data_IF_233750736400
#
_entry.id   IF_233750736400
#
_cell.length_a   1.000
_cell.length_b   1.000
_cell.length_c   1.000
_cell.angle_alpha   90.00
_cell.angle_beta   90.00
_cell.angle_gamma   90.00
#
_symmetry.space_group_name_H-M   'P 1'
#
loop_
_entity.id
_entity.type
_entity.pdbx_description
1 polymer ?
#
# COMPACT_ATOMS: atom_id res chain seq x y z
N UNK A 1 -12.68 60.36 52.44
CA UNK A 1 -12.50 59.93 50.78
C UNK A 1 -11.26 58.47 51.23
N UNK A 2 -11.48 57.40 50.99
CA UNK A 2 -10.82 57.24 49.82
C UNK A 2 -11.12 55.69 50.25
N UNK A 3 -11.77 54.78 48.95
CA UNK A 3 -12.35 53.76 49.09
C UNK A 3 -10.98 52.16 48.89
N UNK A 4 -11.50 51.33 49.31
CA UNK A 4 -10.70 50.35 49.49
C UNK A 4 -11.06 49.29 48.22
N UNK A 5 -10.14 49.20 47.17
CA UNK A 5 -10.49 48.61 45.65
C UNK A 5 -10.00 47.10 46.08
N UNK A 6 -10.81 46.26 45.39
CA UNK A 6 -10.84 44.77 45.54
C UNK A 6 -9.63 44.29 44.58
N UNK A 7 -8.64 43.28 45.20
CA UNK A 7 -7.70 42.67 44.49
C UNK A 7 -8.07 41.59 44.14
N UNK A 8 -7.73 41.58 42.76
CA UNK A 8 -7.97 40.77 41.54
C UNK A 8 -7.20 39.59 41.73
N UNK A 9 -7.58 38.71 42.36
CA UNK A 9 -6.93 37.05 42.40
C UNK A 9 -6.86 36.83 40.89
N UNK A 10 -5.58 36.60 40.54
CA UNK A 10 -5.35 36.37 38.82
C UNK A 10 -5.65 35.04 39.43
N UNK A 11 -6.29 33.86 38.80
CA UNK A 11 -6.54 32.55 38.80
C UNK A 11 -5.05 31.86 37.93
N UNK A 12 -4.55 30.96 38.38
CA UNK A 12 -3.37 30.23 37.91
C UNK A 12 -3.84 29.64 36.82
N UNK A 13 -3.41 30.48 35.59
CA UNK A 13 -3.46 29.05 34.25
C UNK A 13 -3.28 28.06 34.57
N UNK A 14 -4.14 27.09 34.39
CA UNK A 14 -4.20 25.90 34.90
C UNK A 14 -3.36 25.40 33.06
N UNK A 15 -1.84 25.25 33.47
CA UNK A 15 -1.50 24.26 32.54
C UNK A 15 -1.94 23.43 32.08
N UNK A 16 -2.39 23.46 30.97
CA UNK A 16 -2.89 22.49 29.70
C UNK A 16 -2.03 21.07 29.95
N UNK A 17 -2.74 19.67 30.37
CA UNK A 17 -2.06 18.54 30.49
C UNK A 17 -0.93 18.45 29.35
N UNK A 18 -0.37 18.16 29.21
CA UNK A 18 0.69 18.15 28.43
C UNK A 18 0.33 16.79 27.17
N UNK A 19 0.55 17.57 25.78
CA UNK A 19 -0.62 16.59 24.93
C UNK A 19 0.14 15.42 25.21
N UNK A 20 -0.59 14.19 25.02
CA UNK A 20 -0.44 12.81 25.01
C UNK A 20 0.70 12.69 23.86
N UNK A 21 1.97 12.30 24.36
CA UNK A 21 2.70 11.84 22.86
C UNK A 21 2.24 10.85 21.75
N UNK A 22 2.03 12.08 20.75
CA UNK A 22 1.24 11.77 19.79
C UNK A 22 2.58 10.66 18.79
N UNK A 23 2.07 10.20 18.22
CA UNK A 23 3.47 9.16 16.99
C UNK A 23 3.66 10.09 16.19
N UNK A 24 5.03 10.03 15.74
CA UNK A 24 5.52 10.88 14.33
C UNK A 24 4.88 10.77 13.15
N UNK A 25 3.81 10.11 13.07
CA UNK A 25 3.25 9.57 11.89
C UNK A 25 1.70 9.80 11.73
N UNK A 26 1.31 10.78 13.33
CA UNK A 26 -0.03 10.93 13.24
C UNK A 26 -0.55 12.38 12.68
N UNK A 27 -0.96 12.33 11.75
CA UNK A 27 -1.79 13.69 11.38
C UNK A 27 -3.04 14.07 11.62
N UNK A 28 -3.40 15.11 11.81
CA UNK A 28 -5.17 15.55 12.15
C UNK A 28 -5.41 15.80 10.52
N UNK A 29 -6.88 15.36 10.70
CA UNK A 29 -7.75 15.79 9.18
C UNK A 29 -8.04 16.86 8.80
N UNK A 30 -8.09 18.03 9.81
CA UNK A 30 -7.78 19.48 9.64
C UNK A 30 -7.19 19.79 8.41
N UNK A 31 -6.39 19.01 8.05
CA UNK A 31 -5.25 19.50 6.77
C UNK A 31 -5.71 19.13 5.67
N UNK A 32 -6.91 18.12 5.49
CA UNK A 32 -7.20 17.48 4.05
C UNK A 32 -8.77 18.04 4.10
N UNK A 33 -8.25 18.61 2.36
CA UNK A 33 -9.30 19.83 2.37
C UNK A 33 -10.82 18.86 1.89
N UNK A 34 -11.63 19.55 2.12
CA UNK A 34 -13.36 18.94 2.29
C UNK A 34 -13.23 18.26 0.65
N UNK A 35 -13.02 19.02 -0.24
CA UNK A 35 -12.88 18.78 -1.46
C UNK A 35 -12.30 17.46 -2.41
N UNK A 36 -11.37 16.71 -1.46
CA UNK A 36 -10.83 15.53 -1.70
C UNK A 36 -11.86 14.68 -2.29
N UNK A 37 -13.13 13.98 -1.34
CA UNK A 37 -14.00 13.26 -1.66
C UNK A 37 -15.04 13.02 -3.18
N UNK A 38 -14.35 14.35 -3.48
CA UNK A 38 -15.54 14.67 -4.88
C UNK A 38 -15.08 14.36 -6.27
N UNK A 39 -15.50 12.94 -6.16
CA UNK A 39 -15.26 12.42 -7.87
C UNK A 39 -14.46 12.37 -8.79
N UNK A 40 -13.73 11.36 -8.98
CA UNK A 40 -12.97 11.22 -10.39
C UNK A 40 -11.98 10.28 -10.65
N UNK A 41 -11.05 10.14 -9.30
CA UNK A 41 -9.90 9.57 -9.23
C UNK A 41 -10.17 8.58 -7.86
N UNK A 42 -11.13 7.39 -7.74
CA UNK A 42 -11.33 6.91 -6.84
C UNK A 42 -10.90 5.23 -7.23
N UNK A 43 -9.99 4.80 -6.72
CA UNK A 43 -9.71 3.58 -7.18
C UNK A 43 -10.08 2.87 -5.92
N UNK A 44 -10.89 1.52 -6.21
CA UNK A 44 -11.46 0.65 -5.59
C UNK A 44 -10.49 -0.69 -5.39
N UNK A 45 -9.88 -0.14 -3.77
CA UNK A 45 -9.12 -1.62 -4.09
C UNK A 45 -10.16 -2.39 -2.86
N UNK A 46 -9.54 -4.07 -2.73
CA UNK A 46 -10.93 -4.95 -1.81
C UNK A 46 -11.31 -4.32 -0.36
N UNK A 47 -10.50 -3.34 0.24
CA UNK A 47 -9.80 -3.31 1.61
C UNK A 47 -10.31 -1.74 1.72
N UNK A 48 -9.66 -1.26 0.87
CA UNK A 48 -9.68 0.55 1.06
C UNK A 48 -10.04 1.40 0.47
N UNK A 49 -10.90 2.35 0.26
CA UNK A 49 -10.58 3.34 -0.89
C UNK A 49 -9.52 4.27 -1.16
N UNK A 50 -9.12 4.63 -2.52
CA UNK A 50 -8.30 5.37 -2.80
C UNK A 50 -8.63 6.09 -3.49
N UNK A 51 -8.32 7.51 -3.04
CA UNK A 51 -8.36 8.88 -3.60
C UNK A 51 -6.85 9.54 -3.95
N UNK A 52 -7.45 10.15 -4.97
CA UNK A 52 -6.15 11.49 -4.92
C UNK A 52 -6.77 12.68 -4.27
N UNK A 53 -5.71 13.79 -3.52
CA UNK A 53 -5.66 14.09 -2.34
C UNK A 53 -5.12 15.66 -2.35
N UNK A 54 -5.46 16.36 -1.42
CA UNK A 54 -4.70 17.01 -1.34
C UNK A 54 -4.24 17.55 0.11
N UNK A 55 -2.93 17.48 1.03
CA UNK A 55 -2.71 17.58 2.22
C UNK A 55 -1.27 18.29 1.92
N UNK A 56 -1.63 19.97 3.32
CA UNK A 56 -0.29 20.70 2.94
C UNK A 56 -0.40 21.69 1.96
N UNK A 57 -1.04 21.61 0.75
CA UNK A 57 -1.21 22.24 -0.96
C UNK A 57 -0.58 20.96 -1.46
N UNK A 58 0.22 20.25 -1.36
CA UNK A 58 1.05 18.96 -2.16
C UNK A 58 -0.16 17.97 -2.54
N UNK A 59 -0.07 17.42 -3.44
CA UNK A 59 -1.08 16.04 -4.12
C UNK A 59 -0.81 14.97 -3.39
N UNK A 60 -1.67 13.98 -2.61
CA UNK A 60 -1.66 13.34 -1.81
C UNK A 60 -2.44 11.94 -2.63
N UNK A 61 -1.84 10.65 -2.29
CA UNK A 61 -3.14 9.87 -1.93
C UNK A 61 -3.20 9.01 -1.22
N UNK A 62 -4.62 9.75 -0.67
CA UNK A 62 -5.47 9.28 0.30
C UNK A 62 -5.81 7.77 0.59
N UNK A 63 -5.67 6.83 1.16
CA UNK A 63 -6.08 5.48 1.22
C UNK A 63 -7.20 4.98 2.85
N UNK A 64 -8.28 5.36 2.45
CA UNK A 64 -9.72 5.27 3.59
C UNK A 64 -9.69 3.61 3.49
N UNK A 65 -9.43 3.06 5.20
CA UNK A 65 -9.83 1.82 5.42
C UNK A 65 -11.31 1.63 5.00
N UNK A 66 -12.03 0.67 4.08
CA UNK A 66 -13.34 0.46 4.55
C UNK A 66 -14.28 -0.13 5.86
N UNK A 67 -13.47 -0.41 6.48
CA UNK A 67 -13.83 -1.46 7.66
C UNK A 67 -13.05 -1.02 8.84
N UNK A 68 -14.09 -0.21 10.33
CA UNK A 68 -13.47 -0.13 11.11
C UNK A 68 -14.03 -0.28 12.60
N UNK A 69 -13.19 -1.52 13.14
CA UNK A 69 -13.18 -2.24 14.45
C UNK A 69 -11.78 -1.46 15.10
N UNK A 70 -11.51 -1.93 16.77
CA UNK A 70 -10.84 -1.71 17.51
C UNK A 70 -9.47 -2.49 16.89
N UNK A 71 -9.88 -3.79 16.45
CA UNK A 71 -9.22 -4.88 16.08
C UNK A 71 -7.47 -3.87 14.67
N UNK A 72 -8.87 -3.48 13.69
CA UNK A 72 -8.48 -2.65 12.78
C UNK A 72 -7.48 -1.44 12.70
N UNK A 73 -8.10 -0.78 13.94
CA UNK A 73 -7.52 0.60 14.23
C UNK A 73 -6.35 0.41 15.08
N UNK A 74 -5.47 -0.95 15.85
CA UNK A 74 -4.18 -1.04 16.61
C UNK A 74 -3.56 -1.46 15.09
N UNK A 75 -4.10 -2.27 14.59
CA UNK A 75 -2.91 -2.96 13.08
C UNK A 75 -2.67 -1.47 11.98
N UNK A 76 -3.60 -0.70 12.09
CA UNK A 76 -3.23 0.38 11.29
C UNK A 76 -2.30 0.96 11.86
N UNK A 77 -2.26 1.54 12.93
CA UNK A 77 -1.48 1.82 14.19
C UNK A 77 0.41 1.25 13.70
N UNK A 78 0.14 -0.09 13.88
CA UNK A 78 1.46 -1.02 13.74
C UNK A 78 2.30 -0.81 12.02
N UNK A 79 1.18 -1.04 11.27
CA UNK A 79 1.48 -0.69 9.86
C UNK A 79 1.66 0.73 9.44
N UNK A 80 1.01 1.53 10.39
CA UNK A 80 1.90 3.31 9.94
C UNK A 80 2.97 3.61 10.31
N UNK A 81 3.50 2.80 11.83
CA UNK A 81 4.72 2.68 11.81
C UNK A 81 5.93 2.14 11.33
N UNK A 82 5.30 1.16 10.94
CA UNK A 82 6.21 0.21 9.90
C UNK A 82 7.07 1.05 8.39
N UNK A 83 6.07 1.62 8.15
CA UNK A 83 5.42 1.67 6.68
C UNK A 83 6.13 3.42 7.06
N UNK A 84 5.98 4.42 7.94
CA UNK A 84 6.37 5.82 8.06
C UNK A 84 7.90 5.63 8.47
N UNK A 85 8.52 5.00 8.69
CA UNK A 85 9.82 4.33 8.74
C UNK A 85 10.94 3.96 7.58
N UNK A 86 9.84 3.37 6.40
CA UNK A 86 10.32 3.27 5.32
C UNK A 86 10.32 4.16 4.15
N UNK A 87 11.99 4.61 3.64
CA UNK A 87 12.50 5.72 3.19
C UNK A 87 13.18 5.21 1.99
N UNK A 88 12.64 4.89 0.61
CA UNK A 88 13.59 4.32 -0.36
C UNK A 88 12.61 4.73 -1.74
N UNK A 89 13.71 5.04 -2.63
CA UNK A 89 13.56 5.60 -4.04
C UNK A 89 11.86 4.60 -4.87
N UNK A 90 11.94 3.71 -4.59
CA UNK A 90 11.03 2.39 -5.14
C UNK A 90 10.39 1.63 -4.18
N UNK A 91 9.73 2.75 -3.26
CA UNK A 91 9.14 2.31 -2.62
C UNK A 91 7.69 3.54 -2.28
N UNK A 92 6.88 3.58 -2.21
CA UNK A 92 5.96 4.38 -2.04
C UNK A 92 5.95 4.88 -0.96
N UNK A 93 6.13 6.16 -0.75
CA UNK A 93 6.10 7.22 0.70
C UNK A 93 4.62 7.33 1.55
N UNK A 94 4.43 6.72 2.73
CA UNK A 94 4.13 7.36 3.73
C UNK A 94 4.13 8.65 4.47
N UNK A 95 3.44 9.37 4.26
CA UNK A 95 3.20 11.00 5.01
C UNK A 95 3.22 10.61 6.20
N UNK A 96 1.50 9.72 6.61
CA UNK A 96 1.20 9.79 8.23
C UNK A 96 0.17 9.32 7.55
N UNK A 97 -0.75 8.82 9.20
CA UNK A 97 -1.92 8.38 9.09
C UNK A 97 -2.61 9.23 10.47
N UNK A 98 -4.33 9.21 9.95
CA UNK A 98 -4.95 9.34 10.65
C UNK A 98 -5.60 8.17 11.29
N UNK A 99 -5.84 8.06 12.76
CA UNK A 99 -6.83 7.29 13.54
C UNK A 99 -7.74 7.70 14.45
N UNK A 100 -7.96 9.51 14.07
CA UNK A 100 -9.07 9.89 15.27
C UNK A 100 -10.38 10.35 14.09
N UNK A 101 -11.71 10.13 14.06
CA UNK A 101 -12.22 10.17 12.64
C UNK A 101 -12.22 9.03 11.92
N UNK A 102 -12.51 9.03 10.52
CA UNK A 102 -12.22 7.96 9.48
C UNK A 102 -10.47 7.41 9.35
N UNK A 103 -10.00 6.46 9.71
CA UNK A 103 -8.94 5.53 9.16
C UNK A 103 -8.52 5.63 8.03
N UNK A 104 -7.75 6.58 7.88
CA UNK A 104 -6.65 6.69 6.40
C UNK A 104 -5.21 7.20 6.83
N UNK A 105 -4.75 6.30 5.48
CA UNK A 105 -3.26 6.76 5.18
C UNK A 105 -2.90 8.18 4.37
N UNK A 106 -2.28 8.66 4.49
CA UNK A 106 -2.14 9.67 3.56
C UNK A 106 -0.28 9.66 3.21
N UNK A 107 -0.21 9.55 1.69
CA UNK A 107 0.64 8.77 0.98
C UNK A 107 1.41 9.35 -0.50
N UNK A 108 2.24 9.29 -0.60
CA UNK A 108 3.20 9.92 -2.01
C UNK A 108 1.95 9.83 -3.03
N UNK A 109 1.33 10.50 -3.58
CA UNK A 109 0.96 9.82 -4.97
C UNK A 109 1.32 10.10 -5.99
N UNK A 110 1.41 8.81 -7.07
CA UNK A 110 2.49 8.72 -7.75
C UNK A 110 1.51 9.07 -9.72
N UNK A 111 1.59 9.73 -9.95
CA UNK A 111 0.88 10.03 -11.60
C UNK A 111 1.69 9.36 -12.11
N UNK A 112 0.96 8.31 -12.88
CA UNK A 112 1.81 7.35 -13.65
C UNK A 112 0.56 5.93 -14.05
N UNK A 113 1.34 5.01 -14.41
CA UNK A 113 1.02 3.83 -15.22
C UNK A 113 0.88 2.58 -14.24
N UNK A 114 0.08 1.70 -14.06
CA UNK A 114 0.37 0.27 -13.28
C UNK A 114 1.29 -0.32 -14.41
N UNK A 115 2.31 -1.40 -14.35
CA UNK A 115 3.12 -2.44 -14.69
C UNK A 115 2.29 -3.64 -15.47
N UNK A 116 1.23 -3.53 -15.26
CA UNK A 116 -0.20 -4.38 -15.69
C UNK A 116 -0.68 -3.74 -17.46
N UNK A 117 -0.63 -2.57 -17.05
CA UNK A 117 -0.90 -1.87 -17.76
C UNK A 117 -0.53 -0.72 -19.34
N UNK A 118 1.30 -1.89 -18.96
CA UNK A 118 2.22 -1.10 -19.89
C UNK A 118 2.78 -2.63 -21.03
N UNK A 119 2.26 -2.02 -22.23
CA UNK A 119 2.83 -3.29 -23.32
C UNK A 119 3.93 -3.31 -23.78
N UNK A 120 4.51 -4.20 -23.94
CA UNK A 120 5.96 -4.44 -24.60
C UNK A 120 5.63 -4.18 -25.81
N UNK A 121 6.91 -3.41 -26.80
CA UNK A 121 6.96 -3.11 -28.35
C UNK A 121 5.65 -2.25 -28.90
N UNK A 122 4.83 -1.92 -28.33
CA UNK A 122 3.50 -0.93 -28.29
C UNK A 122 3.77 0.15 -27.76
N UNK A 123 3.64 0.44 -26.35
CA UNK A 123 3.98 1.68 -25.56
C UNK A 123 5.53 1.45 -24.80
N UNK A 124 6.14 0.38 -24.51
CA UNK A 124 7.22 0.91 -23.58
C UNK A 124 8.15 -0.55 -24.27
N UNK A 125 9.91 -0.03 -24.60
CA UNK A 125 10.80 -1.37 -24.94
C UNK A 125 10.86 -2.22 -24.31
N UNK A 126 11.48 -3.49 -24.77
CA UNK A 126 12.09 -4.88 -23.76
C UNK A 126 13.13 -3.74 -22.69
N UNK A 127 13.62 -3.11 -23.12
CA UNK A 127 15.20 -1.99 -22.06
C UNK A 127 13.89 -1.61 -20.98
N UNK A 128 12.80 -0.64 -21.38
CA UNK A 128 12.50 -0.22 -20.68
C UNK A 128 11.95 -0.81 -19.06
N UNK A 129 11.14 -1.81 -19.83
CA UNK A 129 10.45 -3.10 -19.00
C UNK A 129 11.03 -3.55 -17.87
N UNK A 130 12.36 -3.77 -18.40
CA UNK A 130 13.50 -4.77 -17.66
C UNK A 130 14.33 -3.53 -16.78
N UNK A 131 13.85 -2.15 -17.18
CA UNK A 131 14.19 -1.00 -15.76
C UNK A 131 13.28 -0.91 -15.15
N UNK A 132 11.74 -1.24 -15.34
CA UNK A 132 10.74 -1.43 -14.63
C UNK A 132 10.79 -2.19 -13.50
N UNK A 133 11.20 -2.97 -13.72
CA UNK A 133 11.07 -4.42 -12.89
C UNK A 133 12.64 -4.74 -12.01
N UNK A 134 13.67 -4.40 -12.57
CA UNK A 134 14.51 -4.08 -11.90
C UNK A 134 14.53 -2.71 -10.72
N UNK A 135 13.68 -1.66 -10.87
CA UNK A 135 13.26 -0.61 -9.83
C UNK A 135 12.71 -1.34 -8.86
N UNK A 136 10.92 -2.18 -9.44
CA UNK A 136 10.57 -2.86 -8.57
C UNK A 136 11.06 -4.25 -7.73
N UNK A 137 12.55 -4.76 -8.00
CA UNK A 137 13.15 -5.68 -7.58
C UNK A 137 13.74 -4.83 -6.16
N UNK A 138 14.42 -3.57 -6.50
CA UNK A 138 15.38 -2.87 -5.83
C UNK A 138 14.44 -2.25 -4.31
N UNK A 139 13.04 -1.92 -5.10
CA UNK A 139 11.71 -1.65 -3.85
C UNK A 139 11.69 -3.23 -3.36
N UNK A 140 11.57 -4.48 -3.38
CA UNK A 140 11.24 -5.61 -3.10
C UNK A 140 12.34 -5.90 -2.17
N UNK A 141 13.85 -5.89 -2.23
CA UNK A 141 14.91 -6.00 -1.74
C UNK A 141 14.75 -4.92 -0.43
N UNK A 142 14.26 -3.51 -0.87
CA UNK A 142 14.36 -2.76 0.55
C UNK A 142 13.29 -3.27 1.69
N UNK A 143 12.18 -3.68 0.93
CA UNK A 143 11.21 -4.29 2.02
C UNK A 143 11.68 -5.44 2.77
N UNK A 144 12.51 -6.16 2.23
CA UNK A 144 12.46 -7.68 2.72
C UNK A 144 14.10 -7.09 3.92
N UNK A 145 14.38 -6.27 3.58
CA UNK A 145 15.88 -5.53 4.61
C UNK A 145 15.57 -5.10 5.87
N UNK A 146 14.13 -4.58 5.82
CA UNK A 146 13.55 -3.63 6.73
C UNK A 146 12.21 -4.47 7.70
N UNK A 147 12.51 -6.34 7.03
CA UNK A 147 12.18 -7.67 8.03
C UNK A 147 10.24 -7.25 7.28
N UNK A 148 10.09 -6.73 6.22
CA UNK A 148 8.86 -6.43 5.57
C UNK A 148 8.72 -7.47 4.87
N UNK A 149 7.21 -8.02 4.67
CA UNK A 149 6.39 -9.55 3.62
C UNK A 149 5.54 -8.48 2.90
N UNK A 150 5.80 -8.06 1.77
CA UNK A 150 4.77 -7.67 0.83
C UNK A 150 3.45 -8.01 0.62
N UNK A 151 3.91 -9.74 0.62
CA UNK A 151 2.77 -10.51 0.41
C UNK A 151 1.37 -10.52 -0.55
N UNK A 152 1.31 -9.94 -1.51
CA UNK A 152 0.15 -9.31 -2.72
C UNK A 152 1.08 -8.74 -4.21
N UNK A 153 2.14 -9.29 -4.35
CA UNK A 153 3.21 -8.13 -5.25
C UNK A 153 2.51 -9.05 -6.28
N UNK A 154 1.90 -8.15 -6.99
CA UNK A 154 0.84 -8.21 -8.74
C UNK A 154 1.25 -6.74 -9.57
N UNK A 155 0.90 -7.17 -10.79
CA UNK A 155 1.36 -6.22 -11.82
C UNK A 155 0.55 -4.76 -11.55
N UNK A 156 -0.40 -4.63 -10.74
CA UNK A 156 -1.06 -3.59 -10.19
C UNK A 156 -0.35 -3.12 -9.10
N UNK A 157 0.42 -3.35 -8.42
CA UNK A 157 0.91 -3.42 -7.15
C UNK A 157 2.19 -2.57 -7.56
N UNK A 158 2.68 -2.45 -8.76
CA UNK A 158 3.61 -2.03 -9.22
C UNK A 158 3.76 -0.67 -10.15
N UNK A 159 4.26 0.49 -10.19
CA UNK A 159 3.38 1.57 -10.37
C UNK A 159 4.25 2.62 -10.97
N UNK A 160 4.25 3.29 -11.85
CA UNK A 160 5.06 3.65 -13.10
C UNK A 160 5.19 5.25 -13.03
N UNK A 161 6.05 6.00 -11.92
CA UNK A 161 5.29 7.23 -12.30
C UNK A 161 6.30 7.92 -13.34
N UNK A 162 5.89 8.97 -13.42
CA UNK A 162 6.44 10.04 -14.67
C UNK A 162 7.76 10.42 -14.83
N UNK A 163 8.41 10.16 -13.89
CA UNK A 163 9.52 10.05 -14.05
C UNK A 163 10.49 9.18 -14.62
N UNK A 164 9.84 7.99 -15.16
CA UNK A 164 9.94 6.67 -15.72
C UNK A 164 10.49 5.75 -14.50
N UNK A 165 10.69 5.99 -13.33
CA UNK A 165 10.78 5.22 -12.11
C UNK A 165 9.79 4.01 -11.48
N UNK A 166 9.96 2.73 -11.74
CA UNK A 166 9.03 2.02 -10.68
C UNK A 166 9.27 2.19 -9.31
N UNK A 167 7.97 1.89 -8.54
CA UNK A 167 7.73 1.67 -7.02
C UNK A 167 6.27 0.94 -6.63
N UNK A 168 6.65 -0.20 -5.66
CA UNK A 168 5.67 -1.00 -5.19
C UNK A 168 4.69 -0.21 -3.87
N UNK A 169 3.95 -0.21 -4.40
CA UNK A 169 2.54 0.13 -3.61
C UNK A 169 1.75 -0.73 -2.43
N UNK A 170 0.67 -0.40 -2.11
CA UNK A 170 0.40 -1.42 -1.38
C UNK A 170 0.22 -2.97 -0.69
N UNK A 171 2.06 -2.20 0.27
CA UNK A 171 2.81 -3.30 1.14
C UNK A 171 1.85 -3.17 2.29
N UNK A 172 1.66 -3.79 3.06
CA UNK A 172 1.52 -3.99 4.71
C UNK A 172 0.03 -3.92 5.03
N UNK A 173 -0.74 -3.49 3.81
CA UNK A 173 -2.33 -4.39 4.44
C UNK A 173 -2.10 -5.95 4.41
N UNK A 174 -1.60 -6.56 4.27
CA UNK A 174 -1.22 -7.71 3.89
C UNK A 174 -1.21 -8.25 6.02
N UNK A 175 -1.24 -7.67 7.19
CA UNK A 175 -1.52 -7.56 8.49
C UNK A 175 -2.83 -7.49 8.64
N UNK A 176 -3.51 -6.68 7.74
CA UNK A 176 -4.84 -6.51 7.21
C UNK A 176 -5.91 -7.98 7.30
N UNK A 177 -4.98 -8.29 6.27
CA UNK A 177 -5.55 -9.41 4.86
C UNK A 177 -5.26 -10.92 5.95
N UNK A 178 -4.47 -10.73 6.81
CA UNK A 178 -4.58 -12.38 7.14
C UNK A 178 -5.25 -12.36 8.87
N UNK A 179 -6.46 -11.41 9.28
CA UNK A 179 -7.52 -12.12 10.03
C UNK A 179 -8.42 -13.16 9.61
N UNK A 180 -8.82 -13.06 9.04
CA UNK A 180 -10.12 -14.33 8.33
C UNK A 180 -9.67 -15.88 8.16
N UNK A 181 -8.75 -16.42 8.89
CA UNK A 181 -8.00 -17.45 8.85
C UNK A 181 -8.60 -18.52 7.77
N UNK A 182 -9.19 -18.09 6.94
CA UNK A 182 -9.88 -18.20 5.73
C UNK A 182 -8.96 -18.96 4.57
N UNK A 183 -9.34 -19.26 3.52
CA UNK A 183 -9.20 -20.14 2.06
C UNK A 183 -8.38 -18.62 1.46
N UNK A 184 -7.48 -19.35 1.21
CA UNK A 184 -6.54 -18.35 0.43
C UNK A 184 -7.27 -17.17 -0.90
N UNK A 185 -7.66 -15.86 -0.45
CA UNK A 185 -8.57 -15.15 -1.05
C UNK A 185 -7.83 -13.93 -2.04
N UNK A 186 -8.19 -13.31 -3.11
CA UNK A 186 -7.44 -12.49 -3.80
C UNK A 186 -6.56 -13.03 -4.94
N UNK A 187 -5.44 -12.62 -5.90
CA UNK A 187 -4.90 -12.43 -6.65
C UNK A 187 -3.90 -14.19 -7.06
N UNK A 188 -4.85 -15.08 -6.46
CA UNK A 188 -4.43 -16.32 -6.90
C UNK A 188 -3.08 -16.80 -7.77
N UNK A 189 -3.31 -16.13 -9.30
CA UNK A 189 -2.27 -16.30 -9.99
C UNK A 189 -0.91 -15.95 -9.73
N UNK A 190 -0.59 -15.07 -8.73
CA UNK A 190 0.59 -14.74 -8.52
C UNK A 190 0.62 -15.10 -7.36
N UNK A 191 0.31 -15.96 -6.40
CA UNK A 191 0.76 -16.63 -5.26
C UNK A 191 1.06 -17.85 -5.36
N UNK A 192 2.23 -17.66 -4.32
CA UNK A 192 3.37 -18.84 -4.29
C UNK A 192 2.25 -20.41 -3.61
N UNK A 193 3.16 -20.93 -4.32
CA UNK A 193 2.44 -23.20 -3.91
C UNK A 193 2.00 -23.24 -2.13
N UNK A 194 2.91 -23.00 -1.66
CA UNK A 194 3.28 -22.87 -0.34
C UNK A 194 1.82 -21.58 0.28
N UNK A 195 1.60 -20.86 -0.10
CA UNK A 195 0.67 -19.97 0.29
C UNK A 195 -0.80 -19.94 0.04
N UNK A 196 -0.74 -21.06 -1.00
CA UNK A 196 -2.19 -21.73 -2.15
C UNK A 196 -2.54 -23.03 -1.00
N UNK A 197 -1.35 -23.49 -0.58
CA UNK A 197 -1.39 -24.63 0.45
C UNK A 197 -1.72 -24.39 1.86
N UNK A 198 -2.03 -22.95 2.00
CA UNK A 198 -2.44 -22.09 3.36
C UNK A 198 -0.87 -21.87 4.70
N UNK A 199 0.38 -21.70 3.74
CA UNK A 199 1.33 -21.38 4.50
C UNK A 199 0.67 -19.88 4.62
N UNK A 200 1.63 -19.24 5.69
CA UNK A 200 1.47 -18.04 5.61
C UNK A 200 2.40 -17.24 4.41
N UNK A 201 2.49 -15.88 4.33
CA UNK A 201 2.96 -14.88 3.41
C UNK A 201 4.91 -14.85 4.13
N UNK A 202 5.86 -15.50 3.02
CA UNK A 202 7.51 -14.97 3.43
C UNK A 202 7.96 -14.19 2.35
N UNK A 203 9.04 -14.03 2.65
CA UNK A 203 10.43 -13.49 1.76
C UNK A 203 9.97 -14.02 -0.05
N UNK A 204 10.01 -15.57 0.04
CA UNK A 204 10.36 -16.39 -0.54
C UNK A 204 8.51 -16.46 -1.90
N UNK A 205 7.88 -16.33 -0.90
CA UNK A 205 6.73 -16.48 -1.44
C UNK A 205 6.06 -14.76 -2.19
N UNK A 206 6.80 -14.00 -2.03
CA UNK A 206 6.88 -12.36 -2.62
C UNK A 206 8.02 -12.40 -3.61
N UNK A 207 8.90 -13.05 -3.71
CA UNK A 207 9.81 -13.46 -4.90
C UNK A 207 9.52 -14.11 -6.05
N UNK A 208 8.32 -15.87 -5.05
CA UNK A 208 7.79 -15.79 -6.74
C UNK A 208 6.65 -15.31 -7.11
N UNK A 209 5.61 -14.13 -6.34
CA UNK A 209 5.04 -13.28 -7.38
C UNK A 209 5.59 -12.24 -7.92
N UNK A 210 6.62 -11.66 -7.77
CA UNK A 210 7.68 -11.06 -8.35
C UNK A 210 7.71 -11.59 -9.48
N UNK A 211 8.35 -12.66 -10.05
CA UNK A 211 7.94 -13.96 -11.07
C UNK A 211 6.93 -13.62 -11.60
N UNK A 212 6.36 -13.74 -11.15
CA UNK A 212 4.27 -14.05 -11.82
C UNK A 212 4.01 -12.27 -12.48
N UNK A 213 4.74 -11.22 -11.70
CA UNK A 213 4.83 -9.77 -12.44
C UNK A 213 5.38 -10.23 -13.70
N UNK A 214 7.21 -10.55 -13.93
CA UNK A 214 8.11 -10.92 -15.03
C UNK A 214 6.98 -11.65 -16.04
N UNK A 215 6.50 -12.33 -16.05
CA UNK A 215 5.78 -13.03 -16.99
C UNK A 215 5.02 -12.66 -17.18
N UNK A 216 4.19 -11.48 -16.35
CA UNK A 216 3.15 -10.64 -16.62
C UNK A 216 3.11 -9.92 -17.46
N UNK A 217 4.30 -9.07 -17.56
CA UNK A 217 5.05 -7.74 -18.40
C UNK A 217 5.50 -8.36 -19.38
N UNK A 218 6.09 -9.48 -19.74
CA UNK A 218 6.47 -9.96 -21.12
C UNK A 218 5.60 -10.82 -22.03
N UNK A 219 4.51 -11.36 -21.47
CA UNK A 219 3.90 -11.88 -22.22
C UNK A 219 2.17 -10.83 -22.44
N UNK A 220 2.56 -10.07 -21.69
CA UNK A 220 0.82 -9.06 -22.05
C UNK A 220 -0.33 -9.85 -21.20
N UNK A 221 -0.43 -10.62 -20.29
CA UNK A 221 -1.31 -11.06 -20.18
C UNK A 221 -1.40 -12.24 -18.41
N UNK A 222 -2.32 -12.12 -17.85
CA UNK A 222 -2.21 -12.57 -16.57
C UNK A 222 -1.28 -13.74 -16.52
N UNK A 223 -0.79 -13.95 -15.68
CA UNK A 223 0.29 -15.48 -15.56
C UNK A 223 0.27 -16.35 -15.52
N UNK A 224 -1.74 -17.00 -15.42
CA UNK A 224 -2.11 -18.38 -16.03
C UNK A 224 -3.17 -17.95 -17.48
N UNK A 225 -3.06 -16.97 -18.06
CA UNK A 225 -3.87 -16.71 -19.10
C UNK A 225 -5.56 -16.48 -18.09
N UNK A 226 -6.06 -17.47 -19.12
CA UNK A 226 -7.57 -17.65 -18.62
C UNK A 226 -8.02 -18.50 -17.88
N UNK A 227 -6.82 -19.24 -17.40
CA UNK A 227 -6.95 -20.21 -16.53
C UNK A 227 -7.82 -19.67 -14.95
N UNK A 228 -9.23 -20.33 -14.67
CA UNK A 228 -9.86 -19.52 -13.44
C UNK A 228 -9.29 -20.25 -12.34
N UNK A 229 -8.96 -19.65 -11.44
CA UNK A 229 -8.57 -19.97 -10.02
C UNK A 229 -8.47 -21.21 -9.19
N UNK A 230 -9.99 -21.44 -9.25
CA UNK A 230 -9.78 -23.05 -9.30
C UNK A 230 -8.98 -24.08 -9.68
N UNK A 231 -8.39 -23.94 -10.88
CA UNK A 231 -7.95 -24.72 -11.74
C UNK A 231 -6.51 -24.09 -11.32
N UNK A 232 -5.94 -22.96 -11.64
CA UNK A 232 -5.00 -22.16 -11.22
C UNK A 232 -4.32 -23.08 -9.41
N UNK A 233 -5.06 -23.58 -8.40
CA UNK A 233 -4.63 -24.00 -7.20
C UNK A 233 -4.93 -25.56 -7.70
N UNK A 234 -5.14 -26.26 -8.17
CA UNK A 234 -5.27 -27.49 -8.58
C UNK A 234 -3.87 -27.77 -10.00
N UNK A 235 -3.42 -26.79 -10.37
CA UNK A 235 -1.86 -27.29 -11.14
C UNK A 235 -1.09 -26.52 -10.34
N UNK A 236 -1.07 -25.93 -9.75
CA UNK A 236 -0.19 -25.46 -8.12
C UNK A 236 -0.03 -26.51 -7.40
N UNK A 237 -1.26 -27.13 -6.72
CA UNK A 237 -0.57 -28.49 -6.06
C UNK A 237 -0.46 -29.80 -6.54
N UNK A 238 -0.22 -29.56 -7.85
CA UNK A 238 0.18 -30.87 -8.93
C UNK A 238 1.79 -30.36 -9.40
N UNK A 239 2.34 -29.46 -8.82
CA UNK A 239 3.59 -28.67 -9.38
C UNK A 239 3.53 -28.42 -10.64
N UNK A 240 2.64 -27.73 -11.10
CA UNK A 240 2.23 -27.30 -12.32
C UNK A 240 3.12 -25.49 -12.25
N UNK A 241 3.18 -25.30 -13.68
CA UNK A 241 3.70 -23.77 -13.67
C UNK A 241 2.82 -23.18 -14.64
N UNK A 242 3.04 -21.69 -15.03
CA UNK A 242 2.43 -21.14 -16.30
C UNK A 242 3.11 -21.48 -17.45
N UNK A 243 2.23 -21.89 -18.78
CA UNK A 243 2.63 -22.00 -19.66
C UNK A 243 3.11 -20.84 -20.62
N UNK A 244 3.74 -20.15 -20.79
CA UNK A 244 3.62 -18.88 -21.86
C UNK A 244 5.23 -19.40 -22.37
N UNK A 245 4.60 -19.17 -23.82
CA UNK A 245 5.65 -18.71 -25.09
C UNK A 245 6.51 -17.22 -24.87
N UNK A 246 7.25 -17.38 -24.40
CA UNK A 246 8.17 -15.88 -24.47
C UNK A 246 8.66 -15.53 -25.77
N UNK A 247 7.87 -14.61 -26.23
CA UNK A 247 8.49 -13.90 -27.80
C UNK A 247 9.50 -13.09 -27.73
#
# INVERSE_FOLDING_TARGET
MTPSQPRKRFGRLRSLPPKPFSPKWSISTDHIAESTWRDSDIGFGSYAEVCRGTWLGASVALKKLRTFDLKSAQKLREEAHIWFALRHPNIVCLFGACTKGYPLFVCEYIDGKRLDECQVGVEVSKEQMWGYLHDAAVGLQGLHLHGVVHADLKGDNILIGANGRAKLIDFGLSCLRMCDGGEPRGALQWKAPECIAGAGPTFESDVYGFGMCIIQAFSGHCPWGRCPDNAVKILLRSGGFPKHRLH
#
